data_IF_414591106754
#
_entry.id   IF_414591106754
#
_cell.length_a   1.000
_cell.length_b   1.000
_cell.length_c   1.000
_cell.angle_alpha   90.00
_cell.angle_beta   90.00
_cell.angle_gamma   90.00
#
_symmetry.space_group_name_H-M   'P 1'
#
loop_
_entity.id
_entity.type
_entity.pdbx_description
1 polymer ?
#
# COMPACT_ATOMS: atom_id res chain seq x y z
N UNK A 1 26.35 0.54 14.47
CA UNK A 1 25.23 1.13 14.29
C UNK A 1 25.06 1.51 13.31
N UNK A 2 23.70 0.99 12.21
CA UNK A 2 23.94 0.76 10.99
C UNK A 2 23.56 2.63 10.65
N UNK A 3 23.39 2.72 9.58
CA UNK A 3 22.81 3.81 9.11
C UNK A 3 22.19 4.05 7.85
N UNK A 4 20.84 4.38 7.51
CA UNK A 4 20.17 4.28 6.72
C UNK A 4 19.91 5.79 6.16
N UNK A 5 19.43 5.57 4.99
CA UNK A 5 19.61 7.51 4.03
C UNK A 5 18.16 7.51 3.91
N UNK A 6 17.26 8.74 3.91
CA UNK A 6 15.87 8.56 4.15
C UNK A 6 15.50 8.34 2.60
N UNK A 7 16.50 8.71 1.85
CA UNK A 7 16.23 7.97 0.15
C UNK A 7 15.86 6.81 0.32
N UNK A 8 16.79 5.79 1.19
CA UNK A 8 16.28 4.51 0.84
C UNK A 8 14.64 4.09 1.28
N UNK A 9 14.35 5.35 2.33
CA UNK A 9 12.90 5.28 2.76
C UNK A 9 11.72 5.41 1.79
N UNK A 10 11.79 6.44 1.14
CA UNK A 10 11.16 7.09 0.18
C UNK A 10 11.22 6.19 -0.58
N UNK A 11 11.87 5.63 -1.46
CA UNK A 11 12.03 4.74 -2.62
C UNK A 11 11.97 3.25 -1.80
N UNK A 12 11.33 2.79 -0.84
CA UNK A 12 10.99 1.76 -0.13
C UNK A 12 9.57 1.61 -0.30
N UNK A 13 9.12 2.71 0.24
CA UNK A 13 7.88 3.28 0.65
C UNK A 13 7.00 3.48 -0.71
N UNK A 14 7.58 3.80 -1.94
CA UNK A 14 7.13 4.15 -3.38
C UNK A 14 6.87 2.57 -4.01
N UNK A 15 7.68 2.10 -3.61
CA UNK A 15 7.44 0.64 -4.82
C UNK A 15 6.65 -0.36 -3.59
N UNK A 16 6.41 -0.49 -2.03
CA UNK A 16 5.27 -0.79 -1.40
C UNK A 16 3.86 -0.08 -1.89
N UNK A 17 3.99 1.53 -1.79
CA UNK A 17 2.75 1.51 -2.49
C UNK A 17 1.95 0.81 -3.99
N UNK A 18 2.37 0.89 -4.86
CA UNK A 18 2.58 0.43 -6.03
C UNK A 18 2.18 -0.81 -5.67
N UNK A 19 2.96 -1.74 -5.12
CA UNK A 19 2.75 -2.99 -5.08
C UNK A 19 1.70 -3.69 -4.36
N UNK A 20 1.28 -2.89 -3.19
CA UNK A 20 0.01 -3.13 -2.39
C UNK A 20 -1.17 -2.71 -3.36
N UNK A 21 -1.15 -1.98 -3.91
CA UNK A 21 -2.43 -1.89 -4.83
C UNK A 21 -2.83 -2.86 -6.14
N UNK A 22 -1.67 -3.55 -6.69
CA UNK A 22 -1.45 -3.96 -7.87
C UNK A 22 -1.18 -6.11 -7.15
N UNK A 23 -0.71 -6.05 -6.35
CA UNK A 23 -0.89 -7.57 -5.67
C UNK A 23 -1.73 -8.01 -4.60
N UNK A 24 -2.35 -8.80 -4.40
CA UNK A 24 -3.27 -9.12 -2.83
C UNK A 24 -1.47 -10.59 -2.40
N UNK A 25 -1.18 -10.21 -0.74
CA UNK A 25 -0.39 -11.20 -0.52
C UNK A 25 -0.91 -12.56 -1.02
N UNK A 26 -0.18 -13.84 -1.14
CA UNK A 26 -0.25 -15.24 -0.91
C UNK A 26 -1.64 -15.70 -0.48
N UNK A 27 -1.02 -15.29 0.63
CA UNK A 27 -2.22 -16.05 2.08
C UNK A 27 -3.61 -15.54 1.73
N UNK A 28 -4.34 -14.21 1.15
CA UNK A 28 -5.34 -13.43 0.65
C UNK A 28 -5.86 -14.62 -0.70
N UNK A 29 -4.95 -14.44 -1.28
CA UNK A 29 -5.25 -15.20 -2.86
C UNK A 29 -5.54 -16.94 -2.90
N UNK A 30 -5.17 -17.52 -1.27
CA UNK A 30 -5.46 -18.50 -1.09
C UNK A 30 -6.99 -18.74 -0.75
N UNK A 31 -6.81 -18.03 0.33
CA UNK A 31 -8.20 -17.93 1.01
C UNK A 31 -9.58 -17.94 0.29
N UNK A 32 -9.73 -16.54 -0.63
CA UNK A 32 -10.21 -16.44 -1.75
C UNK A 32 -10.39 -17.68 -2.85
N UNK A 33 -9.59 -18.21 -3.05
CA UNK A 33 -9.48 -19.26 -3.81
C UNK A 33 -10.28 -20.53 -3.94
N UNK A 34 -9.89 -20.60 -2.54
CA UNK A 34 -10.58 -21.92 -1.43
C UNK A 34 -11.46 -21.71 -0.87
N UNK A 35 -12.68 -20.43 -0.53
CA UNK A 35 -13.78 -20.05 -0.91
C UNK A 35 -14.11 -20.18 -1.81
N UNK A 36 -14.07 -19.79 -3.24
CA UNK A 36 -14.55 -20.19 -4.31
C UNK A 36 -14.75 -21.53 -4.97
N UNK A 37 -13.80 -22.49 -4.48
CA UNK A 37 -14.03 -23.91 -4.14
C UNK A 37 -14.95 -25.08 -3.68
N UNK A 38 -15.01 -24.26 -2.53
CA UNK A 38 -16.09 -24.51 -1.14
C UNK A 38 -17.64 -23.96 -1.23
N UNK A 39 -17.70 -22.57 -2.18
CA UNK A 39 -18.90 -22.15 -2.32
C UNK A 39 -19.78 -23.27 -2.85
N UNK A 40 -20.88 -23.40 -2.12
CA UNK A 40 -22.28 -24.20 -2.96
C UNK A 40 -23.26 -23.27 -3.71
N UNK A 41 -23.48 -22.19 -3.18
CA UNK A 41 -24.41 -21.52 -3.50
C UNK A 41 -23.71 -20.55 -4.65
N UNK A 42 -24.83 -20.66 -6.18
CA UNK A 42 -23.97 -20.68 -7.55
C UNK A 42 -23.18 -19.08 -8.10
N UNK A 43 -24.78 -18.08 -7.56
CA UNK A 43 -24.32 -16.86 -7.51
C UNK A 43 -23.28 -16.48 -6.49
N UNK A 44 -22.78 -16.59 -5.67
CA UNK A 44 -21.70 -16.10 -4.83
C UNK A 44 -20.69 -17.03 -5.29
N UNK A 45 -20.40 -17.87 -5.87
CA UNK A 45 -19.29 -19.08 -6.47
C UNK A 45 -19.07 -17.86 -7.81
N UNK A 46 -19.90 -17.18 -8.94
CA UNK A 46 -19.71 -16.89 -9.67
C UNK A 46 -19.44 -15.61 -9.41
N UNK A 47 -19.39 -14.61 -8.05
CA UNK A 47 -19.17 -13.52 -7.79
C UNK A 47 -17.36 -13.91 -7.52
N UNK A 48 -17.13 -14.66 -6.71
CA UNK A 48 -16.01 -14.94 -5.67
C UNK A 48 -14.78 -15.11 -7.26
N UNK A 49 -15.11 -15.95 -8.23
CA UNK A 49 -14.75 -16.53 -9.66
C UNK A 49 -14.43 -14.56 -10.55
N UNK A 50 -14.81 -13.59 -10.12
CA UNK A 50 -14.79 -12.29 -10.82
C UNK A 50 -13.45 -11.66 -9.68
N UNK A 51 -13.35 -11.94 -8.60
CA UNK A 51 -12.70 -11.83 -7.77
C UNK A 51 -11.48 -12.17 -8.16
N UNK A 52 -11.30 -13.30 -8.31
CA UNK A 52 -10.07 -14.11 -9.06
C UNK A 52 -9.22 -13.51 -9.94
N UNK A 53 -10.39 -13.54 -11.11
CA UNK A 53 -10.01 -12.97 -12.48
C UNK A 53 -9.53 -11.60 -12.21
N UNK A 54 -10.20 -10.35 -11.39
CA UNK A 54 -9.72 -9.51 -11.09
C UNK A 54 -8.31 -9.20 -10.82
N UNK A 55 -7.74 -9.98 -9.67
CA UNK A 55 -6.54 -9.36 -8.83
C UNK A 55 -5.58 -10.39 -10.13
N UNK A 56 -5.63 -11.32 -10.89
CA UNK A 56 -5.07 -11.82 -12.10
C UNK A 56 -4.49 -10.78 -13.27
N UNK A 57 -5.81 -10.11 -13.66
CA UNK A 57 -5.62 -8.66 -14.67
C UNK A 57 -5.03 -8.03 -13.99
N UNK A 58 -5.38 -7.40 -12.64
CA UNK A 58 -4.68 -6.47 -11.90
C UNK A 58 -2.97 -7.01 -11.89
N UNK A 59 -2.72 -7.83 -11.80
CA UNK A 59 -1.20 -8.50 -11.44
C UNK A 59 -0.64 -8.36 -12.82
N UNK A 60 -1.01 -9.31 -13.74
CA UNK A 60 -0.88 -9.27 -15.58
C UNK A 60 -0.32 -7.65 -16.02
N UNK A 61 -1.64 -6.95 -16.21
CA UNK A 61 -1.36 -5.89 -16.43
C UNK A 61 -0.72 -4.36 -15.73
N UNK A 62 -0.61 -4.83 -14.70
CA UNK A 62 0.23 -4.27 -13.49
C UNK A 62 -0.74 -2.58 -13.15
N UNK A 63 -2.05 -2.95 -13.59
CA UNK A 63 -2.62 -2.06 -12.95
C UNK A 63 -3.49 -1.93 -11.47
N UNK A 64 -4.08 -0.95 -10.73
CA UNK A 64 -4.74 -1.42 -9.57
C UNK A 64 -5.66 -2.38 -9.65
N UNK A 65 -6.02 -3.08 -8.63
CA UNK A 65 -7.08 -3.84 -8.03
C UNK A 65 -8.15 -3.00 -8.19
N UNK A 66 -7.87 -2.14 -7.67
CA UNK A 66 -9.83 -1.66 -7.82
C UNK A 66 -9.08 0.32 -7.73
N UNK A 67 -10.20 0.46 -7.94
CA UNK A 67 -10.29 2.33 -7.89
C UNK A 67 -10.57 2.85 -7.01
N UNK A 68 -10.45 2.36 -5.87
CA UNK A 68 -10.48 2.72 -4.48
C UNK A 68 -8.92 2.32 -3.85
N UNK A 69 -7.70 3.25 -4.05
CA UNK A 69 -6.35 2.90 -3.53
C UNK A 69 -6.51 3.47 -2.12
N UNK A 70 -7.20 3.92 -1.13
CA UNK A 70 -7.71 4.65 0.11
C UNK A 70 -6.31 5.48 0.29
N UNK A 71 -6.28 5.29 1.84
CA UNK A 71 -4.93 6.52 2.87
C UNK A 71 -3.57 5.28 2.77
N UNK A 72 -3.09 5.47 2.49
CA UNK A 72 -1.68 4.76 2.89
C UNK A 72 -1.60 4.85 4.14
N UNK A 73 -1.30 3.36 4.38
CA UNK A 73 -0.95 3.35 5.50
C UNK A 73 0.73 2.78 6.07
N UNK A 74 1.35 3.18 6.62
CA UNK A 74 2.97 2.78 6.48
C UNK A 74 3.11 2.59 7.89
N UNK A 75 3.44 0.97 8.08
CA UNK A 75 3.80 0.64 9.44
C UNK A 75 5.36 0.23 9.26
N UNK A 76 6.13 0.63 10.33
CA UNK A 76 7.08 0.53 10.50
C UNK A 76 7.82 0.15 11.71
N UNK A 77 9.20 -0.86 11.48
CA UNK A 77 9.84 -1.66 13.07
C UNK A 77 11.60 -0.97 12.48
N UNK A 78 11.49 -0.08 13.39
CA UNK A 78 13.02 0.02 13.53
C UNK A 78 13.58 -0.50 14.73
N UNK A 79 14.99 -0.69 14.26
CA UNK A 79 15.53 -0.99 15.28
C UNK A 79 16.35 0.11 16.30
N UNK A 80 16.71 -0.21 17.56
CA UNK A 80 17.08 1.11 18.85
C UNK A 80 18.37 1.47 18.08
N UNK A 81 19.20 0.91 17.58
CA UNK A 81 20.69 1.21 16.89
C UNK A 81 20.58 1.35 15.47
N UNK A 82 19.78 2.00 14.88
CA UNK A 82 19.44 2.04 13.84
C UNK A 82 19.68 3.74 13.76
N UNK A 83 20.53 4.44 12.92
CA UNK A 83 20.22 6.06 12.72
C UNK A 83 19.85 6.13 11.67
N UNK A 84 18.67 7.00 11.37
CA UNK A 84 18.13 7.27 10.79
C UNK A 84 18.76 8.75 9.56
N UNK A 85 18.86 8.84 8.48
CA UNK A 85 19.53 10.13 8.19
C UNK A 85 18.43 10.86 7.54
N UNK A 86 18.29 12.37 8.16
CA UNK A 86 16.94 12.95 7.53
C UNK A 86 15.54 12.94 8.34
N UNK A 87 14.85 13.67 7.74
CA UNK A 87 13.39 12.85 8.76
C UNK A 87 12.53 12.47 7.83
N UNK A 88 12.10 11.35 9.10
CA UNK A 88 11.64 9.97 8.72
C UNK A 88 10.43 10.31 8.18
N UNK A 89 9.39 11.09 8.61
CA UNK A 89 7.97 11.39 8.35
C UNK A 89 8.28 11.68 6.77
N UNK A 90 9.42 13.11 6.91
CA UNK A 90 8.96 13.50 5.24
C UNK A 90 9.91 12.72 4.42
N UNK A 91 10.42 11.13 4.44
CA UNK A 91 10.94 10.51 3.62
C UNK A 91 9.74 9.41 3.53
N UNK A 92 8.93 8.90 4.16
CA UNK A 92 7.56 8.23 4.04
C UNK A 92 6.91 9.08 2.95
N UNK A 93 6.50 10.25 3.23
CA UNK A 93 5.43 10.88 2.86
C UNK A 93 5.97 11.54 1.23
N UNK A 94 7.36 11.43 0.83
CA UNK A 94 8.14 11.42 -0.08
C UNK A 94 7.64 10.47 -1.04
N UNK A 95 7.86 9.07 -0.20
CA UNK A 95 7.68 7.79 -0.83
C UNK A 95 6.06 7.54 -1.94
N UNK A 96 5.00 8.18 -0.50
CA UNK A 96 3.50 7.65 -0.71
C UNK A 96 3.35 8.96 -2.20
N UNK A 97 3.64 10.11 -1.80
CA UNK A 97 3.73 10.66 -2.94
C UNK A 97 4.06 10.42 -4.30
N UNK A 98 5.78 9.95 -4.47
CA UNK A 98 5.85 9.39 -5.37
C UNK A 98 5.37 7.73 -6.00
N UNK A 99 5.34 7.14 -5.42
CA UNK A 99 4.53 5.70 -5.75
C UNK A 99 3.47 5.98 -5.99
N UNK A 100 2.13 7.17 -5.61
CA UNK A 100 0.57 7.35 -6.02
C UNK A 100 0.89 8.05 -7.64
N UNK A 101 1.82 8.82 -7.78
CA UNK A 101 2.04 9.76 -8.84
C UNK A 101 2.16 8.44 -9.62
N UNK A 102 3.56 7.56 -10.03
CA UNK A 102 3.42 6.31 -10.58
C UNK A 102 2.83 5.87 -10.81
N UNK A 103 2.29 5.22 -10.06
CA UNK A 103 1.70 4.52 -10.57
C UNK A 103 -0.06 4.80 -11.09
N UNK A 104 -0.14 6.03 -11.44
CA UNK A 104 -1.13 6.57 -11.54
C UNK A 104 -3.02 6.22 -10.56
N UNK A 105 -2.37 6.60 -9.09
CA UNK A 105 -3.36 5.96 -8.66
C UNK A 105 -4.01 6.52 -7.61
N UNK A 106 -5.21 6.66 -7.65
CA UNK A 106 -6.44 7.57 -7.28
C UNK A 106 -5.66 8.24 -6.06
N UNK A 107 -5.82 9.52 -6.29
CA UNK A 107 -5.19 10.33 -4.88
C UNK A 107 -6.68 10.80 -3.80
N UNK A 108 -6.31 9.92 -2.61
CA UNK A 108 -8.05 10.11 -1.82
C UNK A 108 -8.12 11.30 -1.06
N UNK A 109 -6.86 11.39 -0.30
CA UNK A 109 -6.58 12.25 0.54
C UNK A 109 -7.09 13.89 0.72
N UNK A 110 -7.80 14.37 1.92
CA UNK A 110 -7.80 15.85 1.46
C UNK A 110 -6.99 16.73 2.56
N UNK A 111 -6.32 17.40 2.51
CA UNK A 111 -5.79 18.01 3.06
C UNK A 111 -7.13 18.94 4.41
N UNK A 112 -7.63 18.96 4.15
CA UNK A 112 -8.89 19.41 5.19
C UNK A 112 -10.23 19.03 5.30
N UNK A 113 -10.76 17.81 6.32
CA UNK A 113 -11.78 17.39 6.38
C UNK A 113 -13.15 18.39 5.92
N UNK A 114 -13.19 19.38 6.44
CA UNK A 114 -14.20 19.98 6.21
C UNK A 114 -14.58 21.07 4.71
N UNK A 115 -13.45 20.91 4.16
CA UNK A 115 -13.03 22.22 3.32
C UNK A 115 -13.03 21.18 2.11
N UNK A 116 -12.57 19.64 1.96
CA UNK A 116 -12.34 18.66 1.02
C UNK A 116 -11.44 18.83 0.15
N UNK A 117 -10.71 20.37 0.47
CA UNK A 117 -9.54 20.09 -0.82
C UNK A 117 -8.44 18.73 -0.99
N UNK A 118 -8.35 17.96 -1.88
CA UNK A 118 -7.96 17.34 -2.15
C UNK A 118 -6.04 17.16 -1.79
N UNK A 119 -5.16 16.63 -1.72
CA UNK A 119 -3.93 17.13 -1.74
C UNK A 119 -3.15 17.01 -2.91
N UNK A 120 -3.64 16.32 -3.69
CA UNK A 120 -3.10 15.83 -5.60
C UNK A 120 -1.92 15.08 -5.11
N UNK A 121 -1.09 14.00 -4.14
CA UNK A 121 -0.45 13.28 -4.11
C UNK A 121 -0.45 11.76 -3.44
N UNK A 122 -1.85 12.18 -2.40
CA UNK A 122 -2.29 11.11 -1.56
C UNK A 122 -1.72 11.16 -0.07
N UNK A 123 -1.02 12.42 0.34
CA UNK A 123 -0.40 12.46 1.56
C UNK A 123 -0.67 13.88 2.38
N UNK A 124 -0.79 13.26 3.73
CA UNK A 124 0.52 12.50 4.28
C UNK A 124 -0.71 10.78 4.66
N UNK A 125 0.84 10.24 4.57
CA UNK A 125 0.51 8.47 5.17
C UNK A 125 -0.25 8.91 7.01
N UNK A 126 -0.36 7.69 6.98
CA UNK A 126 -0.84 7.38 8.35
C UNK A 126 0.34 6.71 8.59
N UNK A 127 1.12 7.22 9.53
CA UNK A 127 2.37 6.29 10.27
C UNK A 127 2.25 5.95 11.43
N UNK A 128 2.60 4.33 11.64
CA UNK A 128 2.84 3.94 12.93
C UNK A 128 4.42 3.13 12.95
N UNK A 129 5.08 3.77 13.93
CA UNK A 129 5.76 3.19 14.00
C UNK A 129 6.13 2.84 15.49
N UNK A 130 6.78 1.41 15.47
CA UNK A 130 7.70 0.90 16.73
C UNK A 130 9.32 0.50 16.45
N UNK A 131 9.80 0.86 18.00
CA UNK A 131 10.80 0.11 18.20
C UNK A 131 11.11 -0.82 18.38
N UNK A 132 12.09 -1.64 18.21
CA UNK A 132 12.66 -2.84 18.58
C UNK A 132 13.92 -2.99 18.47
N UNK A 133 14.22 -4.06 19.74
CA UNK A 133 15.61 -4.32 19.70
C UNK A 133 16.26 -4.92 18.61
N UNK A 134 18.01 -4.30 18.60
CA UNK A 134 19.33 -4.30 17.50
C UNK A 134 18.78 -3.38 16.23
N UNK A 135 19.25 -3.78 15.44
CA UNK A 135 20.13 -2.87 14.03
C UNK A 135 18.92 -3.29 12.71
#
# INVERSE_FOLDING_TARGET
>A
MREIKGEAITQAVARLCMSANRNLPQDVRTCITQSQERESWEPARGILSKIVENYKIAEEDQLPICQDTGVACVFLEVGQEVHIQGDLEQAVNAGVHQGYLEAGLRCSVVADPLRRVNTGDNTPAAITLRLVPGN
#
